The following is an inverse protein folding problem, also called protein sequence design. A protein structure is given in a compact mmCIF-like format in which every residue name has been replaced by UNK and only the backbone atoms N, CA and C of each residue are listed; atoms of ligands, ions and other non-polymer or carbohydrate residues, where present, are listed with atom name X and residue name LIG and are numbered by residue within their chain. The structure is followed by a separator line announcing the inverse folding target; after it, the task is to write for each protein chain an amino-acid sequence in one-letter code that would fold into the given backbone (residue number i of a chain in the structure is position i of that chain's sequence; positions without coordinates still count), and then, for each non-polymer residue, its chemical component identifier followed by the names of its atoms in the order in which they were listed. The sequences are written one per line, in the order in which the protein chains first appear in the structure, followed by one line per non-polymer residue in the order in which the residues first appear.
data_IF_021354757359
#
_entry.id   IF_021354757359
#
_cell.length_a   1.000
_cell.length_b   1.000
_cell.length_c   1.000
_cell.angle_alpha   90.00
_cell.angle_beta   90.00
_cell.angle_gamma   90.00
#
_symmetry.space_group_name_H-M   'P 1'
#
loop_
_entity.id
_entity.type
_entity.pdbx_description
1 polymer ?
#
# COMPACT_ATOMS: atom_id res chain seq x y z
N UNK A 1 -4.79 -8.00 10.89
CA UNK A 1 -3.59 -7.32 11.36
C UNK A 1 -3.39 -5.89 10.92
N UNK A 2 -3.32 -5.06 11.93
CA UNK A 2 -3.71 -3.41 11.26
C UNK A 2 -2.20 -2.96 10.32
N UNK A 3 -2.41 -2.21 9.15
CA UNK A 3 -1.89 -1.65 8.27
C UNK A 3 -0.09 -1.38 8.61
N UNK A 4 -0.58 -0.58 10.38
CA UNK A 4 1.06 -0.18 10.81
C UNK A 4 1.59 -1.46 11.23
N UNK A 5 1.11 -2.30 11.92
CA UNK A 5 1.62 -3.54 11.88
C UNK A 5 2.29 -4.53 11.19
N UNK A 6 1.90 -4.72 10.07
CA UNK A 6 2.86 -4.92 9.12
C UNK A 6 3.47 -4.27 8.63
N UNK A 7 3.77 -3.13 7.86
CA UNK A 7 4.62 -1.75 7.50
C UNK A 7 5.91 -1.77 8.62
N UNK A 8 5.53 -1.67 9.67
CA UNK A 8 6.63 -1.89 11.07
C UNK A 8 7.47 -3.16 10.82
N UNK A 9 7.13 -4.62 10.57
CA UNK A 9 7.55 -5.67 10.41
C UNK A 9 8.52 -5.61 9.40
N UNK A 10 7.76 -5.38 8.15
CA UNK A 10 8.68 -5.41 7.13
C UNK A 10 9.24 -4.38 6.47
N UNK A 11 9.39 -3.41 7.03
CA UNK A 11 10.04 -1.71 6.78
C UNK A 11 11.44 -1.85 5.98
N UNK A 12 12.25 -2.99 6.61
CA UNK A 12 13.38 -3.60 6.34
C UNK A 12 13.71 -3.98 4.50
N UNK A 13 12.58 -4.33 4.20
CA UNK A 13 12.58 -4.63 2.99
C UNK A 13 12.09 -3.68 1.71
N UNK A 14 11.55 -2.58 2.19
CA UNK A 14 11.04 -1.07 1.62
C UNK A 14 11.92 -0.85 0.68
N UNK A 15 11.57 -0.88 -0.45
CA UNK A 15 12.04 0.35 -1.98
C UNK A 15 11.78 1.73 -1.41
N UNK A 16 12.12 2.89 -2.34
CA UNK A 16 12.43 3.99 -2.19
C UNK A 16 10.65 4.04 -2.67
N UNK A 17 9.69 3.25 -3.82
CA UNK A 17 8.79 3.62 -3.73
C UNK A 17 7.65 2.69 -3.30
N UNK A 18 7.97 2.04 -2.26
CA UNK A 18 6.99 1.29 -0.85
C UNK A 18 7.06 2.43 -0.03
N UNK A 19 8.15 3.09 0.70
CA UNK A 19 7.95 4.23 1.29
C UNK A 19 7.33 5.00 0.69
N UNK A 20 7.40 5.65 -0.39
CA UNK A 20 6.33 6.64 -1.15
C UNK A 20 4.76 6.11 -1.00
N UNK A 21 4.59 4.84 -0.95
CA UNK A 21 3.01 4.30 -0.80
C UNK A 21 2.85 4.52 0.54
N UNK A 22 4.04 3.96 1.05
CA UNK A 22 3.54 3.86 2.90
C UNK A 22 3.02 5.31 3.04
N UNK A 23 3.97 5.92 3.24
CA UNK A 23 3.64 7.81 3.32
C UNK A 23 2.18 8.87 2.83
N UNK A 24 2.19 7.94 1.10
CA UNK A 24 0.72 8.47 0.70
C UNK A 24 -0.33 8.08 1.55
N UNK A 25 -0.53 6.57 1.89
CA UNK A 25 -1.73 5.89 2.07
C UNK A 25 -1.75 6.42 4.08
N UNK A 26 -0.90 7.09 4.72
CA UNK A 26 -0.37 7.39 5.68
C UNK A 26 -1.25 9.16 5.84
N UNK A 27 -0.82 9.55 4.99
CA UNK A 27 -1.57 11.40 4.81
C UNK A 27 -2.74 11.24 4.43
N UNK A 28 -2.88 10.88 3.40
CA UNK A 28 -4.54 10.65 2.70
C UNK A 28 -5.57 9.78 3.78
N UNK A 29 -5.56 8.72 4.62
CA UNK A 29 -5.75 7.70 5.03
C UNK A 29 -6.51 6.74 4.09
N UNK A 30 -7.50 5.89 4.58
CA UNK A 30 -7.83 4.44 3.74
C UNK A 30 -9.75 5.52 3.62
N UNK A 31 -9.69 6.10 2.53
CA UNK A 31 -10.39 6.87 2.19
C UNK A 31 -11.36 6.26 0.34
N UNK A 32 -12.86 5.99 0.89
CA UNK A 32 -13.14 5.68 -0.34
C UNK A 32 -13.03 6.06 -1.81
N UNK A 33 -11.77 7.10 -1.68
CA UNK A 33 -10.65 7.66 -3.03
C UNK A 33 -9.83 6.26 -3.60
N UNK A 34 -9.82 5.65 -2.45
CA UNK A 34 -8.52 4.23 -3.44
C UNK A 34 -9.22 3.15 -3.00
N UNK A 35 -10.61 3.47 -3.15
CA UNK A 35 -11.60 2.38 -3.87
C UNK A 35 -10.74 0.63 -4.39
N UNK A 36 -9.93 1.24 -5.37
CA UNK A 36 -8.91 0.72 -6.05
C UNK A 36 -7.81 0.65 -6.56
N UNK A 37 -7.10 -0.47 -6.88
CA UNK A 37 -5.79 -0.69 -6.91
C UNK A 37 -5.21 0.41 -8.13
N UNK A 38 -6.20 0.78 -9.10
CA UNK A 38 -6.16 1.14 -9.71
C UNK A 38 -5.78 3.16 -9.60
N UNK A 39 -7.13 3.45 -9.20
CA UNK A 39 -7.08 4.59 -8.62
C UNK A 39 -5.96 4.80 -7.60
N UNK A 40 -5.26 4.39 -6.51
CA UNK A 40 -4.20 4.16 -5.85
C UNK A 40 -3.05 4.50 -6.26
N UNK A 41 -3.04 3.55 -7.33
CA UNK A 41 -1.16 2.98 -8.19
C UNK A 41 -1.18 4.61 -9.14
N UNK A 42 -2.46 5.57 -10.01
CA UNK A 42 -2.22 6.41 -10.41
C UNK A 42 -1.78 7.63 -9.66
N UNK A 43 -2.66 7.73 -8.59
CA UNK A 43 -2.73 8.94 -7.35
C UNK A 43 -1.12 9.09 -6.96
N UNK A 44 -0.20 8.06 -6.67
CA UNK A 44 1.12 7.78 -6.13
C UNK A 44 1.62 7.82 -7.11
N UNK A 45 1.70 7.53 -8.78
CA UNK A 45 2.09 7.89 -9.92
C UNK A 45 3.02 6.47 -9.75
N UNK A 46 2.38 5.47 -9.63
CA UNK A 46 2.83 4.22 -10.13
C UNK A 46 1.91 3.03 -10.91
N UNK A 47 2.11 1.82 -10.45
CA UNK A 47 1.45 0.69 -11.72
C UNK A 47 0.64 -0.26 -10.42
N UNK A 48 -0.38 -0.45 -10.64
CA UNK A 48 -1.29 -1.94 -10.59
C UNK A 48 -0.36 -2.82 -10.00
N UNK A 49 0.18 -3.51 -10.98
CA UNK A 49 1.40 -4.24 -10.35
C UNK A 49 2.53 -3.68 -9.87
N UNK A 50 2.67 -2.46 -9.38
CA UNK A 50 3.51 -2.30 -8.20
C UNK A 50 2.70 -2.62 -6.79
N UNK A 51 1.65 -2.19 -6.87
CA UNK A 51 0.45 -1.94 -5.83
C UNK A 51 0.23 -3.56 -5.59
N UNK A 52 -0.22 -4.55 -6.27
CA UNK A 52 -0.39 -5.94 -5.92
C UNK A 52 1.09 -6.42 -5.01
N UNK A 53 1.95 -5.95 -5.55
CA UNK A 53 3.64 -6.39 -5.45
C UNK A 53 3.85 -5.92 -3.26
N UNK A 54 3.27 -4.36 -3.65
CA UNK A 54 3.76 -3.91 -2.04
C UNK A 54 2.44 -4.47 -1.33
N UNK A 55 1.38 -5.03 -2.00
CA UNK A 55 0.59 -5.53 -0.67
C UNK A 55 1.07 -6.98 -0.26
N UNK A 56 1.88 -7.55 -2.00
CA UNK A 56 2.19 -8.93 -0.91
C UNK A 56 3.27 -8.91 0.32
N UNK A 57 4.14 -7.91 -0.44
CA UNK A 57 5.34 -7.63 0.60
C UNK A 57 4.81 -7.70 2.11
N UNK A 58 3.70 -6.87 2.72
CA UNK A 58 3.48 -6.82 3.25
C UNK A 58 2.19 -7.99 3.60
N UNK A 59 2.95 -8.94 3.04
CA UNK A 59 1.70 -10.24 3.67
C UNK A 59 0.48 -10.22 3.47
N UNK A 60 -0.45 -9.70 2.71
CA UNK A 60 -1.30 -9.52 2.53
C UNK A 60 -1.68 -10.61 1.40
N UNK A 61 -3.18 -11.05 1.27
CA UNK A 61 -3.37 -11.63 -0.03
C UNK A 61 -3.96 -11.22 -1.14
N UNK A 62 -4.18 -10.09 -0.87
CA UNK A 62 -4.66 -9.38 -2.38
C UNK A 62 -4.44 -7.44 -1.69
N UNK A 63 -4.74 -6.62 -2.79
CA UNK A 63 -5.05 -4.99 -2.35
C UNK A 63 -6.12 -4.92 -1.31
N UNK A 64 -7.21 -5.37 -1.83
CA UNK A 64 -8.50 -5.38 -0.65
C UNK A 64 -7.81 -5.37 0.68
N UNK A 65 -7.09 -6.20 0.80
CA UNK A 65 -6.77 -6.42 2.50
C UNK A 65 -6.35 -5.47 3.22
N UNK A 66 -5.46 -4.26 2.16
CA UNK A 66 -4.81 -2.95 2.61
C UNK A 66 -6.21 -2.30 3.57
N UNK A 67 -7.14 -2.28 3.08
CA UNK A 67 -8.20 -1.72 3.95
C UNK A 67 -8.96 -1.90 5.42
N UNK A 68 -8.56 -3.07 5.99
CA UNK A 68 -9.23 -3.99 7.00
C UNK A 68 -7.72 -3.71 7.76
#
# INVERSE_FOLDING_TARGET
MKFENRVQRYQHLFTKTDKRIVNYIRQNGYSDAFSTINSLAHAIGTSPATMTRFSHKLDYENFQDLKI
#
